data_IF_555620291635
#
_entry.id   IF_555620291635
#
_cell.length_a   1.000
_cell.length_b   1.000
_cell.length_c   1.000
_cell.angle_alpha   90.00
_cell.angle_beta   90.00
_cell.angle_gamma   90.00
#
_symmetry.space_group_name_H-M   'P 1'
#
loop_
_entity.id
_entity.type
_entity.pdbx_description
1 polymer ?
#
# COMPACT_ATOMS: atom_id res chain seq x y z
N UNK A 1 -20.79 8.31 -33.36
CA UNK A 1 -20.68 8.69 -32.07
C UNK A 1 -18.99 8.26 -31.88
N UNK A 2 -18.43 8.99 -31.10
CA UNK A 2 -17.36 8.89 -31.12
C UNK A 2 -16.78 8.03 -30.12
N UNK A 3 -16.34 7.32 -30.09
CA UNK A 3 -15.34 6.02 -28.89
C UNK A 3 -13.78 6.76 -29.28
N UNK A 4 -13.93 7.79 -28.88
CA UNK A 4 -12.50 8.03 -27.88
C UNK A 4 -12.09 7.83 -26.78
N UNK A 5 -11.69 6.15 -26.81
CA UNK A 5 -10.66 5.43 -25.77
C UNK A 5 -10.20 6.41 -25.39
N UNK A 6 -10.06 6.90 -24.26
CA UNK A 6 -9.04 7.50 -23.08
C UNK A 6 -7.96 7.04 -23.05
N UNK A 7 -6.63 6.85 -24.30
CA UNK A 7 -5.89 6.43 -24.37
C UNK A 7 -4.99 6.65 -23.13
N UNK A 8 -4.85 5.80 -21.85
CA UNK A 8 -4.20 6.24 -20.70
C UNK A 8 -2.43 6.23 -21.09
N UNK A 9 -2.16 7.39 -20.37
CA UNK A 9 -0.48 7.86 -20.76
C UNK A 9 -0.20 6.37 -19.79
N UNK A 10 1.16 6.01 -20.35
CA UNK A 10 1.83 4.54 -19.81
C UNK A 10 3.17 5.38 -19.19
N UNK A 11 3.21 6.97 -19.66
CA UNK A 11 4.75 7.48 -19.23
C UNK A 11 4.15 7.77 -17.40
N UNK A 12 5.72 7.61 -17.04
CA UNK A 12 5.90 8.05 -15.40
C UNK A 12 6.47 9.42 -15.45
N UNK A 13 5.21 9.95 -14.98
CA UNK A 13 5.70 11.39 -14.27
C UNK A 13 5.96 11.96 -13.31
N UNK A 14 7.05 12.35 -12.56
CA UNK A 14 7.36 13.04 -11.46
C UNK A 14 6.29 13.68 -10.18
N UNK A 15 5.73 12.90 -9.04
CA UNK A 15 4.80 13.86 -8.20
C UNK A 15 5.56 15.23 -7.96
N UNK A 16 4.89 15.98 -8.01
CA UNK A 16 5.00 17.51 -7.97
C UNK A 16 5.39 17.47 -6.29
N UNK A 17 6.58 18.09 -6.16
CA UNK A 17 6.97 18.61 -4.38
C UNK A 17 8.03 17.32 -4.31
N UNK A 18 8.48 16.79 -5.24
CA UNK A 18 9.75 15.62 -4.61
C UNK A 18 11.06 15.86 -5.74
N UNK A 19 11.71 15.18 -5.38
CA UNK A 19 12.79 15.37 -6.05
C UNK A 19 12.33 14.37 -7.39
N UNK A 20 12.97 14.48 -8.59
CA UNK A 20 12.14 13.91 -9.63
C UNK A 20 12.89 12.30 -9.87
N UNK A 21 13.44 12.01 -9.51
CA UNK A 21 13.45 10.58 -9.34
C UNK A 21 13.25 9.94 -8.31
N UNK A 22 12.86 10.24 -6.92
CA UNK A 22 11.94 10.09 -5.58
C UNK A 22 10.11 10.15 -6.63
N UNK A 23 9.94 11.32 -7.00
CA UNK A 23 8.66 11.32 -7.87
C UNK A 23 8.32 10.41 -8.67
N UNK A 24 8.88 10.07 -9.39
CA UNK A 24 8.77 8.82 -10.15
C UNK A 24 8.68 7.98 -9.60
N UNK A 25 9.35 7.36 -8.65
CA UNK A 25 8.81 5.89 -7.75
C UNK A 25 7.47 6.10 -7.09
N UNK A 26 7.57 7.68 -6.74
CA UNK A 26 6.11 7.39 -5.52
C UNK A 26 4.77 7.28 -6.69
N UNK A 27 5.40 8.41 -7.96
CA UNK A 27 4.24 8.30 -8.59
C UNK A 27 3.65 6.43 -9.32
N UNK A 28 4.62 5.55 -9.59
CA UNK A 28 4.42 4.20 -9.99
C UNK A 28 3.62 3.43 -9.04
N UNK A 29 3.61 3.87 -7.72
CA UNK A 29 3.50 3.32 -6.37
C UNK A 29 1.84 3.69 -6.57
N UNK A 30 1.73 5.02 -6.80
CA UNK A 30 -0.19 6.09 -7.00
C UNK A 30 -0.64 5.17 -8.19
N UNK A 31 -0.14 5.26 -8.97
CA UNK A 31 -0.24 4.30 -10.16
C UNK A 31 -0.59 2.99 -9.96
N UNK A 32 -0.16 2.13 -9.25
CA UNK A 32 -0.48 0.61 -8.97
C UNK A 32 -1.27 1.06 -7.46
N UNK A 33 -1.73 1.43 -6.89
CA UNK A 33 -2.39 1.79 -6.01
C UNK A 33 -3.79 2.14 -6.41
N UNK A 34 -3.75 2.94 -7.63
CA UNK A 34 -5.38 3.16 -8.17
C UNK A 34 -5.65 2.53 -9.01
N UNK A 35 -4.82 1.60 -9.64
CA UNK A 35 -5.37 0.30 -10.23
C UNK A 35 -5.48 -0.79 -9.34
N UNK A 36 -5.49 -0.90 -8.28
CA UNK A 36 -5.77 -1.72 -7.57
C UNK A 36 -7.57 -1.19 -7.28
N UNK A 37 -7.57 0.17 -6.63
CA UNK A 37 -8.69 0.44 -6.21
C UNK A 37 -9.91 0.23 -7.63
N UNK A 38 -9.58 0.50 -8.92
CA UNK A 38 -10.30 0.26 -9.90
C UNK A 38 -10.13 -1.68 -9.80
N UNK A 39 -9.61 -1.92 -10.24
CA UNK A 39 -9.85 -3.30 -10.03
C UNK A 39 -11.02 -4.38 -9.25
N UNK A 40 -11.14 -3.60 -7.55
CA UNK A 40 -11.94 -3.79 -6.62
C UNK A 40 -12.74 -2.88 -6.40
N UNK A 41 -13.63 -2.07 -7.65
CA UNK A 41 -14.45 -1.54 -7.02
C UNK A 41 -15.66 -2.23 -7.55
N UNK A 42 -16.82 -2.50 -6.78
CA UNK A 42 -17.82 -3.43 -6.35
C UNK A 42 -17.67 -4.31 -6.67
N UNK A 43 -16.73 -5.09 -5.91
CA UNK A 43 -16.29 -6.43 -5.53
C UNK A 43 -17.50 -6.40 -4.27
N UNK A 44 -18.08 -7.63 -4.49
CA UNK A 44 -18.56 -7.83 -3.20
C UNK A 44 -18.16 -8.39 -1.91
N UNK A 45 -18.63 -8.57 -0.81
CA UNK A 45 -18.35 -8.51 0.33
C UNK A 45 -17.86 -10.32 0.48
N UNK A 46 -18.50 -10.84 0.10
CA UNK A 46 -18.60 -12.57 -0.06
C UNK A 46 -17.06 -13.05 -0.69
N UNK A 47 -16.25 -12.09 -1.91
CA UNK A 47 -15.54 -12.41 -2.89
C UNK A 47 -14.64 -11.43 -2.10
N UNK A 48 -14.30 -10.52 -1.33
CA UNK A 48 -13.56 -10.00 -0.19
C UNK A 48 -12.72 -11.02 0.63
N UNK A 49 -13.85 -11.68 1.10
CA UNK A 49 -13.84 -13.03 2.65
C UNK A 49 -13.68 -14.65 1.58
N UNK A 50 -13.40 -14.51 -0.06
CA UNK A 50 -13.60 -15.76 -0.58
C UNK A 50 -12.04 -16.52 0.10
N UNK A 51 -12.18 -17.95 0.41
CA UNK A 51 -11.56 -18.71 0.26
C UNK A 51 -11.63 -20.12 -0.20
N UNK A 52 -10.94 -20.61 -0.27
CA UNK A 52 -10.70 -22.49 -0.90
C UNK A 52 -9.62 -23.54 -0.40
N UNK A 53 -9.49 -24.30 -0.47
CA UNK A 53 -8.65 -25.59 0.07
C UNK A 53 -7.36 -24.76 -0.96
N UNK A 54 -7.69 -24.26 -2.08
CA UNK A 54 -6.65 -24.44 -2.64
C UNK A 54 -5.72 -22.74 -2.90
N UNK A 55 -6.80 -21.74 -2.49
CA UNK A 55 -6.74 -19.91 -2.23
C UNK A 55 -6.25 -19.71 -0.50
N UNK A 56 -5.41 -19.80 0.04
CA UNK A 56 -5.47 -19.01 1.57
C UNK A 56 -5.91 -18.03 1.93
N UNK A 57 -5.23 -17.18 0.94
CA UNK A 57 -4.96 -15.98 1.18
C UNK A 57 -6.08 -14.95 1.11
N UNK A 58 -7.05 -14.40 1.50
CA UNK A 58 -8.56 -13.55 0.74
C UNK A 58 -7.84 -12.55 0.56
N UNK A 59 -8.90 -11.59 -0.23
CA UNK A 59 -8.43 -10.02 -0.71
C UNK A 59 -8.27 -9.33 0.29
N UNK A 60 -9.38 -9.17 1.12
CA UNK A 60 -8.81 -8.60 2.45
C UNK A 60 -7.78 -9.13 3.45
N UNK A 61 -7.25 -9.88 3.66
CA UNK A 61 -5.96 -10.23 4.35
C UNK A 61 -5.00 -9.67 3.01
N UNK A 62 -4.60 -9.43 2.18
CA UNK A 62 -4.13 -8.75 1.01
C UNK A 62 -3.73 -7.43 1.01
N UNK A 63 -4.98 -6.92 1.37
CA UNK A 63 -4.75 -5.34 0.79
C UNK A 63 -4.77 -5.04 2.48
N UNK A 64 -5.10 -5.94 3.65
CA UNK A 64 -3.96 -5.87 5.55
C UNK A 64 -3.00 -5.54 4.89
N UNK A 65 -2.02 -6.83 4.57
CA UNK A 65 -0.76 -7.43 4.56
C UNK A 65 0.10 -5.94 3.45
N UNK A 66 -0.69 -5.76 2.12
CA UNK A 66 0.45 -4.67 1.73
C UNK A 66 0.03 -3.30 2.30
N UNK A 67 -0.86 -2.90 3.64
CA UNK A 67 -0.70 -1.60 4.05
C UNK A 67 0.66 -1.94 5.33
N UNK A 68 0.54 -3.14 5.96
CA UNK A 68 1.64 -3.27 7.07
C UNK A 68 2.75 -3.25 5.81
N UNK A 69 3.13 -3.86 5.19
CA UNK A 69 4.36 -3.73 4.44
C UNK A 69 5.00 -2.81 4.04
N UNK A 70 4.16 -1.79 3.65
CA UNK A 70 4.23 -0.46 3.01
C UNK A 70 4.75 0.56 4.28
N UNK A 71 4.22 0.27 5.35
CA UNK A 71 4.49 1.17 6.32
C UNK A 71 6.15 0.40 7.71
N UNK A 72 5.88 -0.91 7.53
CA UNK A 72 7.05 -1.64 7.79
C UNK A 72 8.38 -0.95 7.19
N UNK A 73 8.41 -0.71 5.80
CA UNK A 73 9.48 -0.60 4.94
C UNK A 73 9.64 0.71 5.04
N UNK A 74 9.02 1.61 5.42
CA UNK A 74 8.88 3.09 5.67
C UNK A 74 9.98 3.26 6.88
N UNK A 75 8.84 2.72 7.96
CA UNK A 75 9.15 3.58 9.53
C UNK A 75 10.67 2.37 9.61
N UNK A 76 10.92 0.98 9.37
CA UNK A 76 11.54 0.29 9.72
C UNK A 76 13.00 0.06 9.26
N UNK A 77 12.85 0.14 7.91
CA UNK A 77 13.67 -0.12 6.71
C UNK A 77 14.74 1.39 6.42
N UNK A 78 13.77 2.18 6.22
CA UNK A 78 13.81 3.70 5.50
C UNK A 78 14.12 4.78 6.84
N UNK A 79 12.79 4.80 7.74
CA UNK A 79 13.50 5.51 8.74
C UNK A 79 14.03 5.32 9.63
N UNK A 80 14.56 4.29 9.99
CA UNK A 80 15.07 3.62 11.27
C UNK A 80 14.18 3.83 12.67
N UNK A 81 13.17 3.72 12.69
CA UNK A 81 11.67 4.41 13.59
C UNK A 81 10.79 3.19 13.97
N UNK A 82 10.73 3.54 15.02
CA UNK A 82 9.52 2.31 15.56
C UNK A 82 7.97 3.19 14.85
N UNK A 83 7.04 2.56 15.11
CA UNK A 83 5.87 2.84 14.76
C UNK A 83 5.16 4.17 15.48
N UNK A 84 4.33 5.20 15.52
CA UNK A 84 4.24 6.03 15.70
C UNK A 84 2.49 5.66 16.00
N UNK A 85 2.36 6.05 17.14
CA UNK A 85 0.69 5.56 18.04
C UNK A 85 -0.42 5.16 16.49
N UNK A 86 -0.88 6.50 15.59
CA UNK A 86 -1.48 6.46 14.66
C UNK A 86 -1.10 5.46 13.92
N UNK A 87 0.23 5.15 13.74
CA UNK A 87 0.08 3.76 12.62
C UNK A 87 0.52 2.61 13.43
N UNK A 88 0.49 2.18 14.44
CA UNK A 88 0.09 1.23 15.49
C UNK A 88 -1.56 0.64 15.09
N UNK A 89 -2.38 1.71 15.42
CA UNK A 89 -3.98 2.00 15.57
C UNK A 89 -4.40 1.33 13.92
N UNK A 90 -3.69 1.81 12.86
CA UNK A 90 -4.16 0.84 11.70
C UNK A 90 -3.82 -0.41 11.42
N UNK A 91 -2.83 -0.81 12.23
CA UNK A 91 -2.76 -2.40 12.04
C UNK A 91 -2.92 -3.23 13.33
N UNK A 92 -4.24 -3.24 13.76
CA UNK A 92 -4.36 -3.98 15.18
C UNK A 92 -4.32 -5.73 15.32
N UNK A 93 -3.70 -6.08 14.25
CA UNK A 93 -3.07 -7.67 14.18
C UNK A 93 -1.62 -7.57 13.46
N UNK A 94 -1.55 -8.65 14.18
CA UNK A 94 -0.08 -9.11 13.86
C UNK A 94 0.03 -9.69 12.14
N UNK A 95 0.77 -9.01 11.78
CA UNK A 95 1.20 -9.45 10.22
C UNK A 95 0.97 -11.20 9.83
N UNK A 96 1.88 -11.59 10.32
CA UNK A 96 1.56 -13.24 10.94
C UNK A 96 1.18 -13.67 11.99
N UNK A 97 0.42 -15.40 11.48
CA UNK A 97 -0.13 -15.78 12.68
C UNK A 97 1.08 -16.88 13.13
N UNK A 98 0.89 -17.50 14.27
CA UNK A 98 1.84 -18.55 15.23
C UNK A 98 2.41 -19.50 13.94
N UNK A 99 1.88 -20.02 12.74
CA UNK A 99 2.66 -20.26 11.94
C UNK A 99 3.02 -19.98 11.35
N UNK A 100 3.51 -19.03 11.24
CA UNK A 100 4.41 -17.67 10.00
C UNK A 100 3.34 -17.22 8.66
N UNK A 101 1.83 -17.89 8.39
CA UNK A 101 0.97 -17.42 7.21
C UNK A 101 0.61 -16.25 7.98
N UNK A 102 0.15 -15.51 6.61
CA UNK A 102 -0.53 -14.00 6.69
C UNK A 102 -1.92 -14.55 7.72
N UNK A 103 -2.14 -13.79 8.58
CA UNK A 103 -2.53 -13.37 9.23
C UNK A 103 -4.10 -13.04 8.69
N UNK A 104 -4.84 -13.58 9.25
CA UNK A 104 -6.55 -14.32 8.37
C UNK A 104 -7.44 -12.58 8.55
N UNK A 105 -7.76 -11.78 8.03
CA UNK A 105 -8.46 -10.60 8.01
C UNK A 105 -9.47 -10.97 7.46
N UNK A 106 -10.54 -11.05 7.98
CA UNK A 106 -12.09 -11.34 7.32
C UNK A 106 -13.06 -10.35 8.37
N UNK A 107 -14.71 -10.13 7.11
CA UNK A 107 -15.52 -9.35 7.69
C UNK A 107 -15.64 -7.65 7.41
N UNK A 108 -14.75 -7.59 7.25
CA UNK A 108 -14.24 -5.85 7.09
C UNK A 108 -14.41 -5.85 5.71
N UNK A 109 -15.40 -4.63 5.51
CA UNK A 109 -15.98 -3.92 4.27
C UNK A 109 -14.68 -3.76 2.92
N UNK A 110 -14.71 -3.60 2.19
CA UNK A 110 -14.01 -2.82 1.47
C UNK A 110 -13.60 -1.31 1.65
N UNK A 111 -14.01 -0.85 1.86
CA UNK A 111 -13.68 0.96 1.68
C UNK A 111 -12.74 0.99 3.63
N UNK A 112 -13.14 0.09 4.51
CA UNK A 112 -11.66 -0.57 5.47
C UNK A 112 -10.72 -0.22 5.18
N UNK A 113 -10.70 -1.59 4.65
CA UNK A 113 -9.32 -1.58 3.86
C UNK A 113 -8.90 -0.80 3.05
N UNK A 114 -9.42 0.09 1.89
CA UNK A 114 -8.81 0.78 1.51
C UNK A 114 -9.06 2.41 2.31
N UNK A 115 -9.50 2.86 3.06
CA UNK A 115 -8.94 3.90 3.81
C UNK A 115 -7.70 3.31 4.76
N UNK A 116 -7.62 2.18 5.11
CA UNK A 116 -6.44 1.87 5.74
C UNK A 116 -4.88 2.00 4.62
N UNK A 117 -5.32 1.63 3.18
CA UNK A 117 -4.59 1.51 2.14
C UNK A 117 -3.91 3.09 2.04
N UNK A 118 -4.98 3.87 2.24
CA UNK A 118 -4.97 5.45 1.71
C UNK A 118 -4.25 6.47 3.27
N UNK A 119 -4.37 5.78 3.96
CA UNK A 119 -3.55 5.82 5.45
C UNK A 119 -2.30 5.52 5.53
N UNK A 120 -2.14 4.73 5.12
CA UNK A 120 -0.35 3.87 4.82
C UNK A 120 -0.03 4.98 3.74
N UNK A 121 -0.39 4.98 2.79
CA UNK A 121 0.21 5.66 1.69
C UNK A 121 0.78 7.21 1.79
N UNK A 122 -0.41 7.83 2.68
CA UNK A 122 -0.36 9.29 2.71
C UNK A 122 1.13 10.03 3.68
N UNK A 123 1.27 8.44 4.97
CA UNK A 123 2.28 8.45 5.73
C UNK A 123 3.17 8.21 4.89
N UNK A 124 3.34 7.69 4.18
CA UNK A 124 4.54 7.43 3.16
C UNK A 124 5.50 8.75 2.70
N UNK A 125 4.07 9.40 1.48
CA UNK A 125 4.00 10.42 1.22
C UNK A 125 4.59 11.70 2.35
N UNK A 126 3.98 11.94 2.94
CA UNK A 126 4.62 12.61 3.70
C UNK A 126 5.80 12.76 4.10
N UNK A 127 6.31 11.44 4.45
CA UNK A 127 8.10 11.05 4.93
C UNK A 127 8.53 11.53 3.94
N UNK A 128 8.59 11.09 3.04
CA UNK A 128 9.40 11.25 1.54
C UNK A 128 9.14 12.64 1.31
N UNK A 129 8.89 13.32 1.85
CA UNK A 129 8.96 15.06 1.37
C UNK A 129 10.17 15.60 2.14
N UNK A 130 10.77 15.06 3.40
CA UNK A 130 11.59 15.24 3.75
C UNK A 130 12.99 14.80 3.73
N UNK A 131 12.64 13.70 2.85
CA UNK A 131 14.15 12.43 2.52
C UNK A 131 14.66 13.53 1.42
N UNK A 132 16.05 13.54 1.37
CA UNK A 132 17.01 14.03 0.56
C UNK A 132 17.41 13.00 -0.55
N UNK A 133 17.93 13.05 -1.36
CA UNK A 133 19.12 12.49 -2.49
C UNK A 133 19.46 11.91 -1.63
N UNK A 134 20.19 12.40 -0.87
CA UNK A 134 21.49 11.32 -0.39
C UNK A 134 20.56 10.74 0.47
N UNK A 135 19.63 11.06 1.28
CA UNK A 135 19.29 9.63 2.26
C UNK A 135 18.59 8.84 1.08
N UNK A 136 18.00 8.72 0.01
CA UNK A 136 17.18 8.18 -0.58
C UNK A 136 17.98 7.06 -1.32
N UNK A 137 19.56 8.02 -1.46
CA UNK A 137 20.32 6.72 -2.03
C UNK A 137 21.34 5.83 -0.81
N UNK A 138 21.34 6.20 0.03
CA UNK A 138 22.24 5.64 1.57
C UNK A 138 21.86 3.98 1.44
N UNK A 139 22.92 3.40 1.68
CA UNK A 139 23.02 2.09 2.16
C UNK A 139 22.10 1.98 3.87
N UNK A 140 21.57 1.15 3.67
CA UNK A 140 21.24 0.67 4.40
C UNK A 140 21.79 -1.11 5.02
N UNK A 141 21.60 -1.30 6.50
CA UNK A 141 22.03 -2.45 7.08
C UNK A 141 21.27 -2.70 7.80
N UNK A 142 20.48 -4.43 6.99
CA UNK A 142 19.08 -5.07 7.28
C UNK A 142 19.75 -6.02 8.82
#
# INVERSE_FOLDING_TARGET
MNEQQHRRSLLTQPLAGYPESIGQWLWALEDGRQRTKQALAGVSQAAIDYRTPCIDNTIGTLLFHIAAIEVDWLYVEILEQEFPPEIEALLPWDVRDASGRLTAVLGLALDEHLARLDATRQALLASFRTITLADYGRVRSL
#
